data_IF_053266273938
#
_entry.id   IF_053266273938
#
_cell.length_a   1.000
_cell.length_b   1.000
_cell.length_c   1.000
_cell.angle_alpha   90.00
_cell.angle_beta   90.00
_cell.angle_gamma   90.00
#
_symmetry.space_group_name_H-M   'P 1'
#
loop_
_entity.id
_entity.type
_entity.pdbx_description
1 polymer ?
#
# COMPACT_ATOMS: atom_id res chain seq x y z
N UNK A 1 28.19 14.81 -23.46
CA UNK A 1 27.34 14.00 -24.24
C UNK A 1 27.34 12.65 -23.77
N UNK A 2 28.08 11.92 -23.42
CA UNK A 2 28.00 10.67 -22.71
C UNK A 2 27.83 10.81 -21.40
N UNK A 3 28.10 12.02 -20.90
CA UNK A 3 27.57 12.45 -19.22
C UNK A 3 26.24 12.29 -19.23
N UNK A 4 25.56 13.25 -19.73
CA UNK A 4 24.53 13.80 -20.39
C UNK A 4 23.38 12.52 -20.12
N UNK A 5 23.86 11.53 -21.44
CA UNK A 5 22.92 10.25 -21.08
C UNK A 5 23.09 9.48 -19.73
N UNK A 6 24.44 9.06 -19.59
CA UNK A 6 24.72 8.49 -18.11
C UNK A 6 23.59 8.71 -16.88
N UNK A 7 23.89 10.71 -17.00
CA UNK A 7 22.86 11.07 -15.80
C UNK A 7 21.13 10.96 -15.86
N UNK A 8 21.12 10.99 -16.86
CA UNK A 8 19.57 10.72 -17.35
C UNK A 8 19.30 8.89 -17.00
N UNK A 9 20.06 7.78 -17.66
CA UNK A 9 19.90 6.80 -17.28
C UNK A 9 19.94 6.79 -15.54
N UNK A 10 20.38 7.44 -14.72
CA UNK A 10 21.03 7.36 -13.13
C UNK A 10 19.31 7.61 -12.64
N UNK A 11 19.04 8.90 -13.50
CA UNK A 11 17.78 9.81 -12.83
C UNK A 11 16.58 8.62 -13.15
N UNK A 12 16.71 7.86 -14.53
CA UNK A 12 15.35 6.64 -14.77
C UNK A 12 15.31 5.93 -13.17
N UNK A 13 16.61 5.12 -13.21
CA UNK A 13 16.57 4.25 -12.06
C UNK A 13 16.24 4.87 -11.02
N UNK A 14 16.23 6.07 -10.87
CA UNK A 14 16.22 6.32 -9.25
C UNK A 14 14.61 6.67 -8.90
N UNK A 15 14.15 7.09 -10.08
CA UNK A 15 12.64 7.55 -10.46
C UNK A 15 12.20 6.35 -10.17
N UNK A 16 12.47 5.00 -10.79
CA UNK A 16 11.75 3.97 -11.23
C UNK A 16 11.69 2.95 -9.70
N UNK A 17 13.43 3.41 -9.23
CA UNK A 17 12.80 2.65 -7.86
C UNK A 17 12.33 3.32 -6.65
N UNK A 18 11.89 4.59 -6.24
CA UNK A 18 11.41 5.32 -5.42
C UNK A 18 9.84 5.08 -6.16
N UNK A 19 9.18 4.68 -7.30
CA UNK A 19 7.87 4.48 -7.64
C UNK A 19 7.77 3.20 -7.12
N UNK A 20 8.58 2.03 -7.30
CA UNK A 20 8.55 0.87 -6.52
C UNK A 20 8.32 0.65 -5.22
N UNK A 21 9.14 1.41 -4.30
CA UNK A 21 9.35 1.50 -2.94
C UNK A 21 7.63 1.88 -2.50
N UNK A 22 7.07 2.94 -3.15
CA UNK A 22 5.74 3.44 -3.20
C UNK A 22 5.01 2.68 -2.75
N UNK A 23 4.92 1.97 -4.42
CA UNK A 23 3.89 0.55 -4.33
C UNK A 23 4.07 -0.28 -3.65
N UNK A 24 5.15 -0.51 -3.05
CA UNK A 24 5.33 -1.57 -2.33
C UNK A 24 4.67 -0.96 -1.03
N UNK A 25 4.65 -0.33 -0.49
CA UNK A 25 4.18 1.10 0.93
C UNK A 25 2.73 0.94 0.73
N UNK A 26 2.22 1.05 -0.53
CA UNK A 26 0.53 1.25 -0.66
C UNK A 26 0.28 0.03 -0.35
N UNK A 27 0.79 -1.17 -1.16
CA UNK A 27 -0.06 -2.25 -1.21
C UNK A 27 0.09 -2.71 0.29
N UNK A 28 1.06 -2.46 1.23
CA UNK A 28 1.03 -2.96 2.66
C UNK A 28 0.39 -2.22 3.46
N UNK A 29 0.03 -0.81 2.79
CA UNK A 29 -1.26 0.21 4.00
C UNK A 29 -2.54 -0.41 3.35
N UNK A 30 -2.53 -0.80 2.15
CA UNK A 30 -3.82 -1.42 1.79
C UNK A 30 -4.16 -2.77 2.99
N UNK A 31 -3.51 -3.61 2.84
CA UNK A 31 -3.52 -5.19 3.14
C UNK A 31 -3.75 -4.70 4.66
N UNK A 32 -3.25 -3.99 5.20
CA UNK A 32 -3.08 -3.70 6.92
C UNK A 32 -4.71 -3.09 7.09
N UNK A 33 -5.05 -2.35 5.69
CA UNK A 33 -6.52 -1.48 6.05
C UNK A 33 -7.82 -2.41 5.86
N UNK A 34 -7.28 -3.49 5.05
CA UNK A 34 -8.40 -4.44 4.49
C UNK A 34 -8.71 -5.74 5.30
N UNK A 35 -7.50 -5.90 6.67
CA UNK A 35 -7.20 -6.65 7.73
C UNK A 35 -7.89 -6.28 8.59
N UNK A 36 -7.74 -4.86 9.43
CA UNK A 36 -8.85 -3.90 9.94
C UNK A 36 -10.19 -3.76 9.40
N UNK A 37 -10.58 -3.84 8.54
CA UNK A 37 -11.94 -3.62 8.32
C UNK A 37 -12.41 -4.91 8.25
N UNK A 38 -12.19 -5.58 8.30
CA UNK A 38 -12.34 -7.58 8.18
C UNK A 38 -12.70 -7.58 9.45
N UNK A 39 -12.01 -7.12 10.88
CA UNK A 39 -11.61 -6.88 12.01
C UNK A 39 -13.39 -6.26 12.50
N UNK A 40 -13.00 -5.08 11.83
CA UNK A 40 -14.40 -4.66 12.60
C UNK A 40 -15.65 -4.98 11.84
N UNK A 41 -15.29 -5.51 11.02
CA UNK A 41 -16.78 -6.11 10.08
C UNK A 41 -17.06 -7.61 11.15
N UNK A 42 -16.32 -8.48 11.05
CA UNK A 42 -16.86 -9.17 12.68
C UNK A 42 -17.26 -8.52 13.82
N UNK A 43 -16.62 -7.23 14.45
CA UNK A 43 -16.80 -6.93 15.57
C UNK A 43 -18.29 -6.42 15.33
N UNK A 44 -18.68 -5.87 14.42
CA UNK A 44 -20.47 -5.40 13.92
C UNK A 44 -21.02 -6.20 14.07
N UNK A 45 -20.87 -7.75 13.32
CA UNK A 45 -21.46 -8.68 13.07
C UNK A 45 -22.25 -8.69 15.01
N UNK A 46 -21.11 -9.66 15.23
CA UNK A 46 -21.41 -9.68 17.16
C UNK A 46 -22.12 -8.90 17.45
N UNK A 47 -21.85 -7.34 17.25
CA UNK A 47 -23.05 -6.61 18.28
C UNK A 47 -24.53 -6.91 17.66
N UNK A 48 -24.09 -6.92 16.53
CA UNK A 48 -25.66 -7.13 15.81
C UNK A 48 -26.49 -7.98 16.57
N UNK A 49 -25.62 -9.39 16.92
CA UNK A 49 -26.16 -10.54 17.15
C UNK A 49 -26.97 -10.08 18.71
N UNK A 50 -25.92 -9.89 19.42
CA UNK A 50 -25.90 -9.30 20.78
C UNK A 50 -27.02 -8.52 21.08
N UNK A 51 -27.36 -7.49 19.66
CA UNK A 51 -28.63 -6.74 20.63
C UNK A 51 -29.86 -7.67 19.81
N UNK A 52 -29.95 -8.37 18.70
CA UNK A 52 -31.01 -8.95 18.56
C UNK A 52 -31.50 -10.31 19.45
N UNK A 53 -30.59 -10.63 20.08
CA UNK A 53 -30.75 -11.69 21.08
C UNK A 53 -31.17 -11.19 22.56
#
# INVERSE_FOLDING_TARGET
MLETVRQKIIRLIASYEKEKNERIRLQDELEKSRAQNETYRKQITELERQIDN
#
